data_IF_259806413556
#
_entry.id   IF_259806413556
#
_cell.length_a   1.000
_cell.length_b   1.000
_cell.length_c   1.000
_cell.angle_alpha   90.00
_cell.angle_beta   90.00
_cell.angle_gamma   90.00
#
_symmetry.space_group_name_H-M   'P 1'
#
loop_
_entity.id
_entity.type
_entity.pdbx_description
1 polymer ?
#
# COMPACT_ATOMS: atom_id res chain seq x y z
N UNK A 1 8.33 74.35 30.49
CA UNK A 1 7.23 74.01 31.06
C UNK A 1 6.55 73.25 29.79
N UNK A 2 5.98 71.94 29.76
CA UNK A 2 5.30 70.87 29.01
C UNK A 2 6.50 70.67 27.49
N UNK A 3 6.88 69.32 27.20
CA UNK A 3 5.49 68.35 27.14
C UNK A 3 5.96 66.69 27.16
N UNK A 4 6.54 65.85 27.44
CA UNK A 4 7.05 64.98 26.82
C UNK A 4 6.14 63.59 27.15
N UNK A 5 5.35 63.16 25.97
CA UNK A 5 4.45 62.22 26.22
C UNK A 5 4.00 61.42 24.71
N UNK A 6 5.10 60.27 24.14
CA UNK A 6 4.27 59.82 23.00
C UNK A 6 5.57 58.69 22.53
N UNK A 7 6.05 58.11 22.63
CA UNK A 7 6.83 57.03 22.02
C UNK A 7 7.04 55.82 22.56
N UNK A 8 6.08 55.14 23.62
CA UNK A 8 6.25 53.76 24.23
C UNK A 8 5.02 52.62 23.31
N UNK A 9 3.94 53.06 22.51
CA UNK A 9 3.22 51.90 22.21
C UNK A 9 3.05 51.58 21.13
N UNK A 10 4.16 51.40 20.03
CA UNK A 10 4.14 50.72 19.18
C UNK A 10 4.89 49.73 19.17
N UNK A 11 5.74 49.57 19.41
CA UNK A 11 6.48 48.86 19.50
C UNK A 11 6.57 47.85 20.11
N UNK A 12 5.47 47.63 21.05
CA UNK A 12 4.34 46.40 21.49
C UNK A 12 3.92 45.04 20.31
N UNK A 13 2.95 46.07 19.47
CA UNK A 13 1.97 45.20 19.06
C UNK A 13 3.15 44.70 17.34
N UNK A 14 4.08 44.87 17.23
CA UNK A 14 5.01 44.06 16.02
C UNK A 14 5.53 43.07 16.88
N UNK A 15 6.41 42.63 17.91
CA UNK A 15 6.39 41.60 18.31
C UNK A 15 5.05 40.47 18.48
N UNK A 16 3.87 40.53 18.79
CA UNK A 16 3.11 39.73 18.93
C UNK A 16 2.72 39.58 17.82
N UNK A 17 2.71 40.39 16.14
CA UNK A 17 2.19 39.54 15.39
C UNK A 17 3.48 38.84 14.51
N UNK A 18 4.39 38.64 14.93
CA UNK A 18 5.62 37.84 14.25
C UNK A 18 5.42 36.93 15.04
N UNK A 19 5.12 36.43 16.21
CA UNK A 19 4.80 35.60 17.21
C UNK A 19 4.14 34.31 17.11
N UNK A 20 2.64 34.60 15.87
CA UNK A 20 1.53 34.05 15.70
C UNK A 20 2.30 33.98 14.11
N UNK A 21 2.98 34.35 13.41
CA UNK A 21 2.98 33.89 12.23
C UNK A 21 4.21 32.77 12.04
N UNK A 22 4.98 32.16 13.13
CA UNK A 22 5.99 31.50 13.25
C UNK A 22 5.89 29.88 14.22
N UNK A 23 3.98 29.99 14.64
CA UNK A 23 3.92 29.21 14.98
C UNK A 23 2.96 28.19 13.91
N UNK A 24 2.87 28.61 12.82
CA UNK A 24 2.17 28.01 11.04
C UNK A 24 3.40 26.99 10.76
N UNK A 25 4.46 26.85 11.21
CA UNK A 25 5.21 26.50 10.09
C UNK A 25 5.85 24.90 10.67
N UNK A 26 5.47 24.51 11.62
CA UNK A 26 5.92 22.95 12.11
C UNK A 26 4.80 22.56 12.35
N UNK A 27 3.96 22.21 11.63
CA UNK A 27 2.84 21.21 11.40
C UNK A 27 3.29 20.34 10.18
N UNK A 28 5.17 20.02 10.69
CA UNK A 28 5.22 18.37 9.93
C UNK A 28 4.22 17.62 9.71
N UNK A 29 3.50 17.67 8.30
CA UNK A 29 2.67 16.44 8.09
C UNK A 29 3.48 15.02 8.59
N UNK A 30 3.25 13.75 9.55
CA UNK A 30 4.19 13.13 9.56
C UNK A 30 3.04 12.36 8.35
N UNK A 31 3.69 12.21 7.01
CA UNK A 31 3.31 11.70 6.33
C UNK A 31 3.46 9.90 6.67
N UNK A 32 3.36 9.27 8.15
CA UNK A 32 3.00 8.33 8.51
C UNK A 32 2.38 7.36 8.04
N UNK A 33 2.70 5.62 7.25
CA UNK A 33 1.79 5.05 6.81
C UNK A 33 0.10 4.87 6.92
N UNK A 34 -0.22 6.16 7.28
CA UNK A 34 -2.23 6.49 7.40
C UNK A 34 -2.36 6.60 5.85
N UNK A 35 -2.92 5.48 5.52
CA UNK A 35 -3.81 4.88 4.34
C UNK A 35 -3.60 5.16 2.88
N UNK A 36 -2.48 4.44 2.51
CA UNK A 36 -2.16 3.78 1.49
C UNK A 36 -3.10 1.88 1.31
N UNK A 37 -4.54 2.12 0.73
CA UNK A 37 -4.67 0.53 0.59
C UNK A 37 -4.77 0.60 -1.16
N UNK A 38 -4.18 1.04 -1.90
CA UNK A 38 -4.34 1.32 -3.59
C UNK A 38 -4.92 2.09 -3.86
N UNK A 39 -5.50 2.06 -5.29
CA UNK A 39 -6.04 3.32 -5.61
C UNK A 39 -7.51 2.96 -5.71
N UNK A 40 -7.86 4.30 -4.88
CA UNK A 40 -9.32 4.75 -4.39
C UNK A 40 -10.18 4.65 -6.02
N UNK A 41 -11.40 3.41 -5.82
CA UNK A 41 -12.66 3.59 -6.71
C UNK A 41 -13.32 4.86 -6.71
N UNK A 42 -14.32 4.56 -5.45
CA UNK A 42 -14.83 5.22 -5.06
C UNK A 42 -15.76 5.32 -3.53
N UNK A 43 -16.15 6.21 -3.45
CA UNK A 43 -17.40 5.61 -2.00
C UNK A 43 -18.80 4.77 -2.34
N UNK A 44 -19.31 4.04 -1.54
CA UNK A 44 -20.34 3.23 -1.79
C UNK A 44 -21.71 4.22 -1.48
N UNK A 45 -22.47 4.10 -2.95
CA UNK A 45 -24.02 4.93 -2.54
C UNK A 45 -24.62 4.43 -1.40
N UNK A 46 -24.96 5.43 -0.70
CA UNK A 46 -25.75 4.79 0.61
C UNK A 46 -27.97 4.89 0.03
N UNK A 47 -27.83 3.67 -0.29
CA UNK A 47 -29.08 3.96 -0.80
C UNK A 47 -30.24 3.04 0.41
N UNK A 48 -29.81 1.82 1.03
CA UNK A 48 -30.44 1.40 2.16
C UNK A 48 -29.42 0.53 2.89
N UNK A 49 -29.72 -0.03 4.30
CA UNK A 49 -29.46 -0.63 5.29
C UNK A 49 -28.05 -0.37 5.76
N UNK A 50 -27.99 0.91 5.80
CA UNK A 50 -26.52 1.69 6.44
C UNK A 50 -25.53 1.58 5.68
N UNK A 51 -25.91 0.95 4.16
CA UNK A 51 -24.35 0.28 3.61
C UNK A 51 -23.93 1.59 3.45
N UNK A 52 -22.14 1.87 3.68
CA UNK A 52 -21.13 2.67 3.51
C UNK A 52 -19.98 2.20 3.34
N UNK A 53 -18.76 3.15 3.16
CA UNK A 53 -17.21 2.73 3.24
C UNK A 53 -16.96 3.18 1.85
N UNK A 54 -15.53 3.08 1.73
CA UNK A 54 -14.51 3.48 0.85
C UNK A 54 -14.07 2.15 0.17
N UNK A 55 -14.43 2.13 -1.48
CA UNK A 55 -13.96 0.99 -2.05
C UNK A 55 -12.62 1.24 -3.17
N UNK A 56 -11.44 0.30 -2.55
CA UNK A 56 -10.55 0.53 -3.42
C UNK A 56 -10.13 -0.91 -3.79
N UNK A 57 -9.13 -0.99 -5.07
CA UNK A 57 -8.20 -1.54 -5.85
C UNK A 57 -7.24 -1.84 -5.30
N UNK A 58 -6.81 -3.38 -4.83
CA UNK A 58 -5.69 -3.27 -4.29
C UNK A 58 -4.39 -3.77 -5.29
N UNK A 59 -5.49 -4.83 -6.10
CA UNK A 59 -4.75 -5.40 -7.35
C UNK A 59 -5.27 -5.80 -8.34
N UNK A 60 -5.25 -6.16 -8.97
CA UNK A 60 -6.29 -6.54 -10.00
C UNK A 60 -7.10 -7.32 -10.21
N UNK A 61 -7.64 -8.31 -8.38
CA UNK A 61 -8.07 -9.42 -8.88
C UNK A 61 -8.84 -8.88 -7.02
N UNK A 62 -8.13 -7.82 -6.09
CA UNK A 62 -8.92 -7.26 -4.49
C UNK A 62 -9.37 -6.43 -4.59
N UNK A 63 -10.59 -6.16 -4.19
CA UNK A 63 -11.11 -4.90 -3.29
C UNK A 63 -10.79 -4.68 -2.00
N UNK A 64 -10.50 -3.82 -1.51
CA UNK A 64 -10.36 -3.54 -0.40
C UNK A 64 -11.62 -2.15 0.27
N UNK A 65 -12.68 -2.52 1.07
CA UNK A 65 -13.35 -1.98 1.46
C UNK A 65 -13.00 -1.36 3.08
N UNK A 66 -12.76 -0.19 3.02
CA UNK A 66 -12.42 0.84 4.27
C UNK A 66 -14.00 1.26 4.73
N UNK A 67 -13.67 1.24 5.99
CA UNK A 67 -14.79 1.30 7.08
C UNK A 67 -16.18 1.04 6.81
N UNK A 68 -16.31 -0.10 6.23
CA UNK A 68 -17.40 -0.96 5.59
C UNK A 68 -19.01 -0.65 6.93
N UNK A 69 -19.74 -0.53 6.46
CA UNK A 69 -21.23 -0.30 7.26
C UNK A 69 -21.75 -1.21 6.85
N UNK A 70 -22.73 -1.95 6.66
CA UNK A 70 -24.11 -2.89 6.92
C UNK A 70 -24.86 -3.21 8.20
N UNK A 71 -25.79 -3.01 8.42
CA UNK A 71 -27.08 -2.89 9.32
C UNK A 71 -27.40 -4.60 9.91
N UNK A 72 -26.79 -5.53 8.82
CA UNK A 72 -27.55 -6.62 8.80
C UNK A 72 -28.74 -7.32 8.50
N UNK A 73 -29.47 -6.60 8.46
CA UNK A 73 -30.94 -7.09 8.96
C UNK A 73 -31.27 -7.16 7.25
N UNK A 74 -31.25 -7.05 5.89
CA UNK A 74 -30.91 -7.74 4.57
C UNK A 74 -31.34 -9.22 4.76
N UNK A 75 -32.70 -9.77 4.38
CA UNK A 75 -32.62 -11.06 4.60
C UNK A 75 -31.92 -12.01 3.85
N UNK A 76 -31.50 -11.49 2.57
CA UNK A 76 -30.19 -11.95 1.53
C UNK A 76 -29.32 -11.22 0.57
N UNK A 77 -28.90 -10.88 1.72
CA UNK A 77 -27.51 -9.65 1.35
C UNK A 77 -26.37 -10.12 1.01
N UNK A 78 -25.84 -9.87 -0.26
CA UNK A 78 -24.71 -10.20 -0.85
C UNK A 78 -23.92 -9.32 -1.36
N UNK A 79 -22.63 -9.59 -1.23
CA UNK A 79 -21.58 -8.76 -2.36
C UNK A 79 -21.64 -9.88 -3.97
N UNK A 80 -21.50 -8.45 -4.37
CA UNK A 80 -22.06 -8.59 -6.01
C UNK A 80 -20.73 -8.20 -6.66
N UNK A 81 -20.39 -8.51 -7.85
CA UNK A 81 -20.15 -7.27 -9.00
C UNK A 81 -20.09 -7.96 -10.49
N UNK A 82 -20.71 -7.01 -11.27
CA UNK A 82 -20.75 -7.24 -12.82
C UNK A 82 -20.74 -6.75 -13.58
N UNK A 83 -20.52 -6.57 -14.77
CA UNK A 83 -20.45 -6.07 -16.33
C UNK A 83 -21.44 -5.42 -17.24
N UNK A 84 -22.57 -5.74 -16.50
CA UNK A 84 -24.02 -4.71 -17.14
C UNK A 84 -24.01 -3.14 -16.11
N UNK A 85 -24.84 -2.33 -16.74
CA UNK A 85 -25.18 -1.15 -17.25
C UNK A 85 -25.07 -0.36 -15.39
N UNK A 86 -25.90 -1.28 -14.71
CA UNK A 86 -25.79 -0.89 -13.73
C UNK A 86 -26.37 -2.32 -12.95
N UNK A 87 -26.41 -2.36 -11.45
CA UNK A 87 -26.11 -3.46 -10.67
C UNK A 87 -27.11 -4.54 -10.73
N UNK A 88 -27.20 -5.44 -10.78
CA UNK A 88 -28.13 -6.63 -10.80
C UNK A 88 -27.97 -7.82 -10.24
N UNK A 89 -28.53 -8.80 -9.97
CA UNK A 89 -27.96 -10.41 -9.64
C UNK A 89 -28.03 -11.20 -10.85
N UNK A 90 -28.51 -10.39 -11.92
CA UNK A 90 -28.52 -11.15 -13.46
C UNK A 90 -26.77 -11.40 -14.15
N UNK A 91 -26.60 -12.20 -14.63
CA UNK A 91 -25.33 -12.33 -14.90
C UNK A 91 -24.58 -12.05 -14.08
N UNK A 92 -24.36 -11.75 -13.08
CA UNK A 92 -23.17 -11.17 -12.02
C UNK A 92 -22.70 -12.18 -11.39
N UNK A 93 -21.54 -11.72 -10.59
CA UNK A 93 -20.89 -12.55 -9.33
C UNK A 93 -21.03 -12.40 -8.00
N UNK A 94 -21.71 -13.35 -7.23
CA UNK A 94 -21.61 -13.45 -6.17
C UNK A 94 -20.07 -13.40 -5.33
N UNK A 95 -19.62 -12.65 -4.52
CA UNK A 95 -18.31 -12.84 -3.97
C UNK A 95 -18.56 -13.27 -2.49
N UNK A 96 -17.59 -14.45 -2.04
CA UNK A 96 -17.40 -14.25 -0.71
C UNK A 96 -17.23 -13.37 0.28
N UNK A 97 -17.59 -13.47 0.89
CA UNK A 97 -16.97 -12.49 1.78
C UNK A 97 -15.39 -12.82 2.88
N UNK A 98 -15.06 -11.96 3.87
CA UNK A 98 -14.00 -11.49 4.02
C UNK A 98 -13.59 -13.19 4.50
N UNK A 99 -13.86 -13.42 5.10
CA UNK A 99 -13.81 -14.58 5.72
C UNK A 99 -13.74 -16.15 4.67
N UNK A 100 -14.18 -16.17 3.40
CA UNK A 100 -14.65 -16.86 2.78
C UNK A 100 -15.34 -17.73 2.48
N UNK A 101 -16.70 -17.52 2.66
CA UNK A 101 -18.14 -17.72 2.88
C UNK A 101 -19.01 -17.10 2.00
N UNK A 102 -19.89 -18.26 1.49
CA UNK A 102 -21.24 -17.86 0.50
C UNK A 102 -22.37 -17.46 1.00
N UNK A 103 -22.82 -17.18 2.26
CA UNK A 103 -23.89 -17.32 3.38
C UNK A 103 -24.69 -15.71 2.79
N UNK A 104 -25.71 -15.63 3.52
CA UNK A 104 -26.33 -14.16 3.87
C UNK A 104 -25.03 -13.55 4.40
N UNK A 105 -25.05 -11.71 4.32
CA UNK A 105 -23.78 -11.22 4.79
C UNK A 105 -24.27 -10.74 6.23
N UNK A 106 -23.61 -10.85 7.28
CA UNK A 106 -23.17 -10.41 8.48
C UNK A 106 -23.83 -9.19 8.70
N UNK A 107 -23.85 -8.21 9.81
CA UNK A 107 -23.40 -7.02 10.45
C UNK A 107 -21.93 -6.70 10.26
N UNK A 108 -22.01 -5.14 9.47
CA UNK A 108 -20.84 -4.69 9.84
C UNK A 108 -20.49 -3.37 10.23
N UNK A 109 -19.33 -3.04 10.97
CA UNK A 109 -19.95 -2.02 11.86
C UNK A 109 -18.29 -0.77 11.65
N UNK A 110 -17.96 -0.16 10.66
CA UNK A 110 -16.68 0.38 10.64
C UNK A 110 -15.37 -0.45 10.24
N UNK A 111 -15.50 -1.33 9.23
CA UNK A 111 -15.16 -2.91 9.14
C UNK A 111 -13.78 -2.20 8.54
N UNK A 112 -12.78 -2.73 8.03
CA UNK A 112 -11.58 -2.64 6.85
C UNK A 112 -11.69 -4.23 6.55
N UNK A 113 -12.06 -4.78 5.32
CA UNK A 113 -12.49 -5.94 4.61
C UNK A 113 -11.96 -6.03 3.11
N UNK A 114 -11.57 -7.38 3.35
CA UNK A 114 -10.77 -7.09 1.99
C UNK A 114 -11.57 -8.64 0.98
N UNK A 115 -11.60 -8.31 -0.56
CA UNK A 115 -12.74 -9.42 -0.77
C UNK A 115 -11.96 -9.53 -2.36
N UNK A 116 -12.43 -11.00 -2.53
CA UNK A 116 -11.22 -11.33 -4.07
C UNK A 116 -12.60 -11.62 -4.94
N UNK A 117 -12.17 -11.02 -6.11
CA UNK A 117 -12.87 -11.96 -7.06
C UNK A 117 -12.77 -12.83 -7.62
N UNK A 118 -13.76 -13.95 -8.25
CA UNK A 118 -13.92 -15.30 -8.61
C UNK A 118 -12.72 -15.53 -9.31
N UNK A 119 -12.39 -16.98 -9.48
CA UNK A 119 -11.48 -17.35 -10.24
C UNK A 119 -11.49 -17.01 -12.01
N UNK A 120 -10.48 -16.45 -12.43
CA UNK A 120 -10.27 -16.21 -14.33
C UNK A 120 -11.01 -15.08 -14.06
N UNK A 121 -11.25 -13.84 -13.03
CA UNK A 121 -11.92 -12.84 -13.55
C UNK A 121 -10.88 -11.39 -12.62
N UNK A 122 -10.63 -10.30 -13.34
CA UNK A 122 -9.85 -9.35 -13.16
C UNK A 122 -10.71 -8.05 -12.65
N UNK A 123 -10.92 -7.26 -12.45
CA UNK A 123 -11.21 -5.64 -12.13
C UNK A 123 -11.49 -5.08 -14.13
N UNK A 124 -10.74 -5.70 -14.62
CA UNK A 124 -11.00 -5.33 -15.93
C UNK A 124 -11.79 -5.78 -16.56
N UNK A 125 -12.74 -7.18 -15.87
CA UNK A 125 -13.90 -8.02 -16.28
C UNK A 125 -15.19 -7.61 -16.05
N UNK A 126 -15.24 -6.22 -15.10
CA UNK A 126 -16.36 -5.83 -14.08
C UNK A 126 -16.58 -4.39 -14.19
N UNK A 127 -17.59 -3.75 -14.24
CA UNK A 127 -18.16 -2.16 -14.02
C UNK A 127 -18.92 -1.88 -12.64
N UNK A 128 -18.92 -3.06 -11.79
CA UNK A 128 -19.47 -2.40 -10.64
C UNK A 128 -19.03 -3.62 -9.82
N UNK A 129 -19.20 -2.85 -8.12
CA UNK A 129 -19.26 -3.58 -7.20
C UNK A 129 -20.65 -3.07 -6.60
N UNK A 130 -21.62 -4.28 -5.60
CA UNK A 130 -22.57 -3.63 -5.41
C UNK A 130 -22.76 -4.98 -3.67
N UNK A 131 -23.84 -4.04 -2.95
CA UNK A 131 -23.97 -4.98 -1.75
C UNK A 131 -25.30 -4.94 -2.42
N UNK A 132 -26.07 -6.15 -2.94
CA UNK A 132 -27.51 -6.87 -3.37
C UNK A 132 -28.62 -7.55 -2.54
N UNK A 133 -29.50 -7.09 -2.35
CA UNK A 133 -30.57 -8.01 -1.61
C UNK A 133 -30.74 -9.38 -2.75
N UNK A 134 -31.14 -9.97 -2.82
CA UNK A 134 -31.71 -11.53 -3.57
C UNK A 134 -33.37 -11.36 -3.49
N UNK A 135 -33.93 -11.28 -2.46
CA UNK A 135 -35.07 -11.42 -2.19
C UNK A 135 -36.36 -10.43 -2.58
N UNK A 136 -35.62 -9.18 -2.61
CA UNK A 136 -36.51 -8.12 -3.04
C UNK A 136 -35.69 -7.64 -4.38
N UNK A 137 -34.64 -7.71 -4.87
CA UNK A 137 -33.99 -7.66 -6.14
C UNK A 137 -33.49 -6.11 -5.82
N UNK A 138 -33.78 -6.24 -4.75
CA UNK A 138 -32.61 -4.45 -4.26
C UNK A 138 -31.33 -4.17 -4.01
N UNK A 139 -30.40 -3.20 -4.61
CA UNK A 139 -29.74 -2.38 -4.39
C UNK A 139 -29.10 -1.62 -3.31
N UNK A 140 -28.62 -1.96 -2.36
CA UNK A 140 -28.27 -1.88 -0.72
C UNK A 140 -27.01 -0.33 -1.18
N UNK A 141 -25.94 -0.46 -1.69
CA UNK A 141 -25.07 0.45 -2.09
C UNK A 141 -24.18 -0.31 -3.18
N UNK A 142 -23.48 0.64 -3.84
CA UNK A 142 -22.92 0.01 -5.25
C UNK A 142 -21.60 1.01 -5.48
N UNK A 143 -20.75 1.08 -6.46
CA UNK A 143 -19.59 2.06 -6.79
C UNK A 143 -19.22 0.88 -8.16
N UNK A 144 -19.57 2.32 -9.32
CA UNK A 144 -18.82 2.55 -10.53
C UNK A 144 -17.59 2.14 -11.25
N UNK A 145 -16.86 0.89 -11.42
CA UNK A 145 -15.53 0.72 -11.79
C UNK A 145 -15.21 1.38 -13.22
N UNK A 146 -14.74 2.18 -13.13
CA UNK A 146 -13.97 2.58 -14.85
C UNK A 146 -13.31 1.57 -15.71
N UNK A 147 -13.20 1.48 -17.04
CA UNK A 147 -12.96 0.46 -17.34
C UNK A 147 -10.75 1.33 -17.55
N UNK A 148 -11.32 2.27 -17.65
CA UNK A 148 -9.44 3.18 -17.45
C UNK A 148 -8.91 2.94 -16.15
N UNK A 149 -9.61 2.34 -15.08
CA UNK A 149 -8.94 2.18 -13.66
C UNK A 149 -7.70 1.66 -13.78
N UNK A 150 -6.10 2.69 -13.05
CA UNK A 150 -4.85 2.29 -13.35
C UNK A 150 -5.22 1.44 -11.64
N UNK A 151 -5.16 0.26 -11.50
CA UNK A 151 -5.24 -0.24 -10.25
C UNK A 151 -3.72 -0.93 -10.33
N UNK A 152 -3.04 -1.31 -9.10
CA UNK A 152 -1.50 -1.52 -8.40
C UNK A 152 -1.50 -2.92 -8.96
N UNK A 153 -0.01 -3.10 -9.43
CA UNK A 153 0.69 -3.99 -9.73
C UNK A 153 2.13 -4.59 -9.91
N UNK A 154 2.59 -5.74 -9.21
CA UNK A 154 4.27 -5.27 -8.76
C UNK A 154 4.42 -4.80 -10.58
N UNK A 155 5.86 -4.09 -10.20
CA UNK A 155 6.55 -3.16 -11.20
C UNK A 155 7.52 -3.67 -11.50
N UNK A 156 8.43 -4.06 -12.26
CA UNK A 156 10.13 -4.33 -12.68
C UNK A 156 10.54 -3.27 -13.09
N UNK A 157 11.84 -2.96 -12.02
CA UNK A 157 12.67 -2.08 -12.27
C UNK A 157 14.09 -2.60 -13.08
N UNK A 158 15.11 -2.48 -12.96
CA UNK A 158 16.53 -2.34 -13.54
C UNK A 158 17.29 -3.57 -12.32
N UNK A 159 17.94 -4.05 -13.15
CA UNK A 159 18.71 -5.59 -12.01
C UNK A 159 20.20 -4.63 -11.18
N UNK A 160 20.36 -5.14 -10.39
CA UNK A 160 21.60 -4.33 -9.78
C UNK A 160 22.86 -5.10 -11.03
N UNK A 161 23.89 -4.14 -11.07
CA UNK A 161 24.85 -4.41 -11.75
C UNK A 161 26.34 -3.45 -11.44
N UNK A 162 27.17 -3.52 -10.36
CA UNK A 162 28.34 -3.20 -9.66
C UNK A 162 29.96 -3.72 -9.90
N UNK A 163 30.09 -3.34 -8.45
CA UNK A 163 31.52 -3.75 -8.00
C UNK A 163 30.99 -5.30 -6.85
N UNK A 164 32.15 -6.23 -6.77
CA UNK A 164 32.28 -7.25 -5.74
C UNK A 164 31.42 -8.10 -6.35
N UNK A 165 31.52 -8.89 -7.55
CA UNK A 165 29.98 -9.53 -8.40
C UNK A 165 28.68 -9.07 -7.80
N UNK A 166 28.72 -7.60 -7.00
CA UNK A 166 27.35 -7.38 -7.08
C UNK A 166 26.35 -7.19 -8.61
N UNK A 167 25.44 -8.16 -8.77
CA UNK A 167 24.79 -8.33 -9.57
C UNK A 167 23.20 -8.84 -9.52
N UNK A 168 22.37 -8.51 -10.42
CA UNK A 168 20.87 -9.31 -10.07
C UNK A 168 20.34 -9.26 -11.88
N UNK A 169 18.83 -10.51 -11.76
CA UNK A 169 18.07 -9.76 -13.27
C UNK A 169 16.91 -9.00 -12.13
N UNK A 170 16.04 -8.21 -13.23
CA UNK A 170 15.50 -7.39 -13.05
C UNK A 170 14.92 -7.45 -11.53
N UNK A 171 14.97 -6.62 -10.90
CA UNK A 171 14.16 -6.36 -9.53
C UNK A 171 13.05 -6.17 -9.67
N UNK A 172 11.83 -7.02 -8.64
CA UNK A 172 10.04 -6.75 -8.95
C UNK A 172 10.12 -5.91 -7.58
N UNK A 173 9.35 -4.84 -7.51
CA UNK A 173 8.98 -4.43 -6.88
C UNK A 173 7.28 -4.96 -6.74
N UNK A 174 7.33 -5.91 -5.52
CA UNK A 174 5.97 -6.76 -5.38
C UNK A 174 4.61 -6.00 -4.76
N UNK A 175 5.00 -5.18 -3.84
CA UNK A 175 4.15 -4.15 -3.32
C UNK A 175 4.43 -3.39 -2.25
N UNK A 176 4.17 -2.31 -1.66
CA UNK A 176 4.99 -0.83 -1.16
C UNK A 176 5.64 -1.43 -0.43
N UNK A 177 6.09 -2.59 0.62
CA UNK A 177 7.27 -2.80 1.45
C UNK A 177 8.19 -4.10 0.93
N UNK A 178 8.15 -4.92 -0.18
CA UNK A 178 8.58 -5.99 -0.72
C UNK A 178 8.97 -5.94 -2.12
N UNK A 179 10.32 -6.11 -2.05
CA UNK A 179 11.38 -6.38 -3.02
C UNK A 179 11.43 -8.11 -3.14
N UNK A 180 11.64 -8.64 -4.57
CA UNK A 180 11.82 -9.55 -5.10
C UNK A 180 13.40 -9.22 -5.60
N UNK A 181 14.54 -10.08 -5.37
CA UNK A 181 15.41 -10.06 -6.38
C UNK A 181 15.70 -11.04 -7.05
N UNK A 182 15.56 -11.71 -8.12
CA UNK A 182 16.06 -12.68 -8.67
C UNK A 182 17.44 -12.58 -9.31
N UNK A 183 18.21 -13.87 -8.60
CA UNK A 183 19.81 -14.55 -9.27
C UNK A 183 20.51 -13.29 -8.92
N UNK A 184 20.50 -13.28 -7.18
CA UNK A 184 21.04 -11.76 -6.95
C UNK A 184 22.69 -12.80 -6.54
N UNK A 185 23.66 -11.89 -6.87
CA UNK A 185 25.33 -12.59 -6.71
C UNK A 185 25.81 -11.29 -5.74
N UNK A 186 27.03 -11.42 -4.97
CA UNK A 186 27.60 -11.14 -4.28
C UNK A 186 29.41 -11.86 -3.60
N UNK A 187 30.11 -11.47 -4.09
CA UNK A 187 31.47 -12.21 -3.51
C UNK A 187 31.42 -12.62 -1.83
N UNK A 188 30.95 -11.16 -1.10
CA UNK A 188 31.06 -12.11 0.14
C UNK A 188 32.47 -11.25 0.88
N UNK A 189 33.24 -10.27 0.28
CA UNK A 189 34.49 -10.37 0.79
C UNK A 189 34.75 -9.15 1.53
N UNK A 190 33.67 -7.97 1.20
CA UNK A 190 33.76 -6.77 2.11
C UNK A 190 33.08 -7.14 3.84
N UNK A 191 34.15 -6.19 4.40
CA UNK A 191 33.83 -6.17 6.01
C UNK A 191 32.62 -5.62 6.43
N UNK A 192 31.99 -5.19 5.82
CA UNK A 192 30.42 -4.46 6.48
C UNK A 192 29.64 -4.27 4.95
N UNK A 193 29.47 -4.64 4.17
CA UNK A 193 28.78 -4.85 3.42
C UNK A 193 26.89 -5.39 3.71
N UNK A 194 26.09 -4.14 3.11
CA UNK A 194 24.73 -4.32 3.93
C UNK A 194 23.54 -3.87 2.35
N UNK A 195 22.67 -4.68 2.70
CA UNK A 195 21.40 -3.81 1.51
C UNK A 195 21.02 -2.38 2.37
N UNK A 196 20.90 -1.46 1.62
CA UNK A 196 20.96 -0.50 1.61
C UNK A 196 19.59 0.56 0.94
N UNK A 197 18.97 1.70 1.49
CA UNK A 197 18.06 1.98 0.55
C UNK A 197 18.07 3.75 1.20
N UNK A 198 17.53 4.58 0.30
CA UNK A 198 17.87 6.18 0.43
C UNK A 198 16.74 6.99 -0.19
N UNK A 199 16.53 8.07 0.16
CA UNK A 199 15.43 9.01 -0.33
C UNK A 199 16.29 9.44 -1.98
N UNK A 200 17.58 9.43 -2.00
CA UNK A 200 18.57 10.26 -3.00
C UNK A 200 18.10 8.82 -4.05
N UNK A 201 19.17 9.58 -4.93
CA UNK A 201 19.00 9.44 -6.72
C UNK A 201 20.59 8.02 -6.82
N UNK A 202 20.69 7.82 -5.55
CA UNK A 202 22.31 6.90 -5.18
C UNK A 202 22.71 6.81 -3.58
N UNK A 203 23.46 6.04 -3.05
CA UNK A 203 23.73 5.72 -2.00
C UNK A 203 24.23 6.97 -1.06
N UNK A 204 24.04 6.88 -0.03
CA UNK A 204 24.65 7.86 0.97
C UNK A 204 25.12 7.29 2.07
N UNK A 205 26.04 7.56 3.09
CA UNK A 205 25.87 7.48 4.42
C UNK A 205 24.95 7.46 5.57
N UNK A 206 23.85 8.18 4.46
CA UNK A 206 22.82 8.32 5.58
C UNK A 206 21.57 7.57 5.05
N UNK A 207 21.49 6.31 3.97
CA UNK A 207 20.38 5.51 4.16
C UNK A 207 20.74 4.82 5.20
N UNK A 208 19.44 3.83 4.90
CA UNK A 208 18.88 2.84 5.83
C UNK A 208 19.15 1.57 5.62
N UNK A 209 19.66 0.32 6.57
CA UNK A 209 19.87 -1.07 6.23
C UNK A 209 18.38 -1.51 6.15
N UNK A 210 18.64 -2.42 5.20
CA UNK A 210 17.74 -3.43 5.35
C UNK A 210 18.16 -4.57 5.80
N UNK A 211 17.22 -5.50 6.22
CA UNK A 211 17.74 -6.72 6.65
C UNK A 211 17.73 -7.79 5.64
N UNK A 212 18.09 -8.78 5.82
CA UNK A 212 18.56 -9.52 5.18
C UNK A 212 17.18 -10.59 4.41
N UNK A 213 17.10 -11.73 3.71
CA UNK A 213 15.85 -12.49 3.59
C UNK A 213 15.73 -13.37 4.74
N UNK A 214 16.89 -13.35 5.93
CA UNK A 214 16.67 -14.08 7.40
C UNK A 214 16.13 -13.45 8.28
N UNK A 215 16.34 -11.76 8.02
CA UNK A 215 16.03 -10.55 8.96
C UNK A 215 16.88 -10.32 9.90
N UNK A 216 18.06 -10.27 9.02
CA UNK A 216 19.50 -9.94 10.01
C UNK A 216 20.09 -8.72 9.50
N UNK A 217 21.05 -8.22 10.13
CA UNK A 217 21.10 -6.99 9.52
C UNK A 217 22.98 -7.09 9.83
N UNK A 218 23.33 -8.16 10.48
CA UNK A 218 24.62 -8.54 9.84
C UNK A 218 25.50 -8.19 8.64
N UNK A 219 26.51 -8.08 8.51
CA UNK A 219 27.21 -7.96 6.91
C UNK A 219 27.06 -9.03 6.58
N UNK A 220 26.88 -8.80 4.91
CA UNK A 220 26.18 -9.90 3.98
C UNK A 220 27.31 -10.98 3.80
N UNK A 221 27.17 -12.38 3.62
CA UNK A 221 27.69 -13.48 3.17
C UNK A 221 27.70 -12.66 1.85
N UNK A 222 28.44 -13.95 1.05
CA UNK A 222 27.96 -14.70 -0.54
C UNK A 222 27.00 -15.04 -0.79
N UNK A 223 26.52 -14.72 -1.54
CA UNK A 223 25.57 -14.79 -2.39
C UNK A 223 25.87 -15.66 -4.09
N UNK A 224 25.27 -16.79 -4.65
CA UNK A 224 25.63 -17.18 -5.67
C UNK A 224 24.38 -17.14 -6.88
N UNK A 225 23.89 -16.21 -7.29
CA UNK A 225 23.00 -16.07 -8.28
C UNK A 225 21.51 -16.90 -7.30
N UNK A 226 21.35 -16.25 -6.20
CA UNK A 226 19.90 -16.18 -5.47
C UNK A 226 18.92 -15.74 -5.53
N UNK A 227 17.80 -16.07 -5.72
CA UNK A 227 16.41 -15.30 -5.67
C UNK A 227 16.31 -14.87 -3.99
N UNK A 228 16.06 -13.95 -3.72
CA UNK A 228 15.82 -13.19 -2.66
C UNK A 228 14.66 -12.76 -2.59
N UNK A 229 14.15 -12.51 -0.96
CA UNK A 229 13.24 -11.43 -1.37
C UNK A 229 13.11 -10.54 0.40
N UNK A 230 12.99 -9.34 -0.11
CA UNK A 230 13.20 -8.14 1.08
C UNK A 230 12.30 -7.21 1.62
N UNK A 231 12.22 -7.51 3.07
CA UNK A 231 11.06 -6.41 3.74
C UNK A 231 11.74 -5.19 3.33
N UNK A 232 10.96 -4.10 3.53
CA UNK A 232 10.83 -2.76 4.27
C UNK A 232 10.59 -2.67 5.45
N UNK A 233 12.41 -2.24 6.24
CA UNK A 233 11.95 -2.14 8.36
C UNK A 233 11.19 -1.05 8.26
N UNK A 234 9.93 -1.89 9.00
CA UNK A 234 9.16 -0.63 9.90
C UNK A 234 8.03 -0.45 9.31
N UNK A 235 7.63 1.00 9.28
CA UNK A 235 6.92 2.29 8.30
C UNK A 235 7.39 2.16 7.34
N UNK A 236 8.99 1.88 6.56
CA UNK A 236 9.33 2.46 5.53
C UNK A 236 8.92 1.83 4.22
N UNK A 237 8.16 2.53 3.13
CA UNK A 237 7.92 2.10 1.57
C UNK A 237 8.68 2.34 0.70
N UNK A 238 8.14 1.75 -0.43
CA UNK A 238 9.58 1.98 -1.77
C UNK A 238 8.77 3.56 -2.45
N UNK A 239 7.56 4.36 -1.76
CA UNK A 239 7.08 5.44 -2.18
C UNK A 239 8.17 6.93 -1.09
N UNK A 240 8.92 6.11 -0.42
CA UNK A 240 9.85 6.98 0.92
C UNK A 240 11.26 7.07 0.11
N UNK A 241 11.42 5.79 -0.60
CA UNK A 241 13.29 5.78 -1.45
C UNK A 241 13.56 5.95 -2.41
N UNK A 242 13.97 6.33 -2.89
CA UNK A 242 14.76 6.58 -4.36
C UNK A 242 16.33 5.79 -5.23
N UNK A 243 16.28 5.07 -4.49
CA UNK A 243 17.52 3.53 -4.76
C UNK A 243 17.43 3.03 -3.57
N UNK A 244 17.89 1.70 -3.73
CA UNK A 244 17.93 0.15 -3.38
C UNK A 244 19.28 -0.14 -4.05
N UNK A 245 20.30 -0.49 -2.73
CA UNK A 245 21.77 -1.48 -3.30
C UNK A 245 22.09 -2.04 -2.35
N UNK A 246 23.38 -2.26 -2.93
CA UNK A 246 24.51 -3.14 -1.72
C UNK A 246 25.43 -1.77 -1.24
N UNK A 247 25.81 -1.55 -0.29
CA UNK A 247 26.57 -0.59 0.33
C UNK A 247 27.33 -1.19 1.15
N UNK A 248 29.01 -0.63 1.58
CA UNK A 248 29.72 -0.93 2.36
C UNK A 248 29.99 0.42 3.49
N UNK A 249 29.31 -0.11 4.59
CA UNK A 249 29.31 1.04 5.76
C UNK A 249 31.51 1.20 6.47
N UNK A 250 31.64 0.31 6.58
CA UNK A 250 32.87 0.44 6.86
C UNK A 250 33.69 1.47 5.65
N UNK A 251 33.87 1.20 4.42
CA UNK A 251 34.98 2.10 3.32
C UNK A 251 33.87 3.29 2.71
N UNK A 252 32.22 3.21 3.62
CA UNK A 252 31.57 3.89 2.43
C UNK A 252 31.70 3.90 0.92
N UNK A 253 31.05 2.91 0.70
CA UNK A 253 31.34 3.01 -0.58
C UNK A 253 29.81 2.07 -1.41
N UNK A 254 29.61 2.71 -2.29
CA UNK A 254 28.29 2.19 -3.51
C UNK A 254 29.01 1.02 -3.79
N UNK A 255 28.66 -0.46 -3.98
CA UNK A 255 28.78 -1.16 -4.67
C UNK A 255 27.68 -2.15 -5.62
N UNK A 256 26.81 -1.05 -6.02
CA UNK A 256 25.81 -1.14 -7.01
C UNK A 256 24.60 -1.05 -6.18
N UNK A 257 23.66 -0.04 -7.06
CA UNK A 257 22.24 0.74 -6.92
C UNK A 257 21.14 0.32 -7.89
N UNK A 258 20.36 0.37 -7.88
CA UNK A 258 19.30 0.69 -9.02
C UNK A 258 18.29 1.78 -8.28
N UNK A 259 17.89 2.89 -9.49
CA UNK A 259 16.85 4.04 -8.41
C UNK A 259 15.63 3.53 -9.06
N UNK A 260 14.65 3.71 -7.72
CA UNK A 260 13.21 3.33 -7.61
C UNK A 260 12.78 4.49 -8.70
N UNK A 261 11.37 4.05 -9.58
CA UNK A 261 10.70 5.25 -9.82
C UNK A 261 9.87 5.89 -8.99
N UNK A 262 10.01 7.34 -9.11
CA UNK A 262 9.50 8.04 -8.55
C UNK A 262 7.82 7.79 -8.61
N UNK A 263 7.59 7.48 -9.91
CA UNK A 263 5.65 7.36 -10.20
C UNK A 263 5.29 6.02 -10.55
N UNK A 264 5.25 5.13 -9.22
CA UNK A 264 4.53 3.71 -9.12
C UNK A 264 3.84 3.64 -8.17
N UNK A 265 2.89 2.23 -9.63
CA UNK A 265 1.55 2.41 -8.76
C UNK A 265 1.54 0.55 -8.35
N UNK A 266 2.12 0.45 -7.16
CA UNK A 266 2.44 -1.07 -6.82
C UNK A 266 1.25 -1.35 -5.49
N UNK A 267 0.83 -3.05 -5.19
CA UNK A 267 -0.25 -2.74 -4.23
C UNK A 267 0.38 -2.47 -2.33
N UNK A 268 -0.90 -2.09 -1.91
CA UNK A 268 -0.59 -2.22 -0.76
C UNK A 268 -0.03 -3.35 -0.18
N UNK A 269 1.22 -3.59 1.26
CA UNK A 269 1.12 -4.17 1.76
C UNK A 269 0.50 -4.95 2.45
N UNK A 270 0.41 -6.53 2.70
CA UNK A 270 -0.13 -7.18 3.79
C UNK A 270 -0.88 -6.31 5.01
N UNK A 271 0.06 -5.79 5.68
CA UNK A 271 0.59 -5.32 6.48
C UNK A 271 -0.35 -3.89 6.77
N UNK A 272 -0.43 -2.97 5.66
CA UNK A 272 -0.77 -1.92 5.41
C UNK A 272 -2.35 -1.96 5.67
N UNK A 273 -2.92 -3.33 5.11
CA UNK A 273 -4.69 -3.61 5.23
C UNK A 273 -4.90 -4.01 6.24
N UNK A 274 -4.26 -4.20 7.34
CA UNK A 274 -4.66 -4.67 8.53
C UNK A 274 -4.36 -6.49 8.50
N UNK A 275 -3.84 -6.95 7.38
CA UNK A 275 -3.93 -8.69 7.34
C UNK A 275 -2.94 -9.14 7.79
N UNK A 276 -2.98 -10.40 9.03
CA UNK A 276 -1.75 -10.96 9.14
C UNK A 276 -1.51 -12.01 8.09
N UNK A 277 0.21 -12.69 8.11
CA UNK A 277 0.43 -13.41 7.28
C UNK A 277 -0.54 -14.66 8.03
N UNK A 278 -0.60 -15.13 9.02
CA UNK A 278 -1.43 -16.06 8.80
C UNK A 278 -2.75 -16.10 8.28
N UNK A 279 -3.57 -14.87 8.42
CA UNK A 279 -4.96 -14.90 7.61
C UNK A 279 -4.78 -15.20 6.53
N UNK A 280 -3.83 -14.63 5.71
CA UNK A 280 -3.24 -14.97 4.13
C UNK A 280 -3.70 -16.73 3.81
N UNK A 281 -2.68 -17.02 4.75
CA UNK A 281 -2.27 -18.52 4.55
C UNK A 281 -3.75 -19.39 4.34
N UNK A 282 -4.58 -19.02 5.55
CA UNK A 282 -5.81 -19.43 5.27
C UNK A 282 -6.82 -19.64 4.12
N UNK A 283 -6.85 -18.43 3.81
CA UNK A 283 -7.46 -17.95 2.30
C UNK A 283 -6.79 -18.70 1.16
N UNK A 284 -5.45 -18.59 1.13
CA UNK A 284 -4.61 -19.78 -0.45
C UNK A 284 -5.06 -21.27 0.18
N UNK A 285 -5.21 -21.89 0.96
CA UNK A 285 -5.72 -23.45 1.03
C UNK A 285 -7.02 -23.93 1.36
N UNK A 286 -7.78 -23.00 1.59
CA UNK A 286 -9.54 -22.78 1.09
C UNK A 286 -9.45 -22.80 -0.65
N UNK A 287 -8.39 -21.85 -1.22
CA UNK A 287 -8.76 -21.82 -2.46
C UNK A 287 -7.98 -23.19 -3.26
N UNK A 288 -7.08 -24.26 -2.64
CA UNK A 288 -6.82 -25.44 -2.96
C UNK A 288 -7.43 -26.91 -2.93
N UNK A 289 -8.69 -26.36 -2.11
CA UNK A 289 -9.46 -27.49 -1.87
C UNK A 289 -10.70 -27.78 -2.70
N UNK A 290 -11.23 -26.76 -3.75
CA UNK A 290 -12.27 -27.39 -4.25
C UNK A 290 -11.79 -27.19 -6.34
#
# INVERSE_FOLDING_TARGET
MTSTHRRTGVIMEIAAVCALLVSCLLVGESNGLQGYYGTKIADLTELHHAVSGSVYAVDARTLFLKNFNYDGEGPAAYFYVGNTRAPSNKGAFRLRDERGRAGVLRKYRNEDITLSLPEGKTLRDIRWFAVWCDDFSVNFGDVQIRNDLDFPRPTKIAGLNGVHDVSSDNIVIVDAQTLLIPNFSYDGEAPDAKFWVGRGPAPTSQGIRIPDENGKETPLRRYDKKTIVLTLPGDLTVFDIGHFGVWCEAFTVDFGHVRIPDQINVPPSLKMLGISPQQARVYSEQESRY
#
